data_IF_296889483261
#
_entry.id   IF_296889483261
#
_cell.length_a   1.000
_cell.length_b   1.000
_cell.length_c   1.000
_cell.angle_alpha   90.00
_cell.angle_beta   90.00
_cell.angle_gamma   90.00
#
_symmetry.space_group_name_H-M   'P 1'
#
loop_
_entity.id
_entity.type
_entity.pdbx_description
1 polymer ?
#
# COMPACT_ATOMS: atom_id res chain seq x y z
N UNK A 1 3.01 -28.35 27.83
CA UNK A 1 1.79 -27.39 29.31
C UNK A 1 0.22 -27.55 29.45
N UNK A 2 -0.38 -27.07 28.08
CA UNK A 2 -1.77 -27.81 27.90
C UNK A 2 -1.79 -29.35 28.95
N UNK A 3 -1.47 -30.01 28.74
CA UNK A 3 -1.61 -31.49 28.85
C UNK A 3 -1.52 -32.15 30.77
N UNK A 4 -0.95 -30.48 31.73
CA UNK A 4 -0.44 -30.64 32.57
C UNK A 4 -1.39 -29.69 33.47
N UNK A 5 -1.06 -28.28 32.67
CA UNK A 5 -2.12 -27.11 33.74
C UNK A 5 -3.85 -27.56 33.38
N UNK A 6 -4.06 -27.95 32.43
CA UNK A 6 -5.85 -28.18 32.12
C UNK A 6 -6.51 -29.07 33.15
N UNK A 7 -5.71 -30.51 33.26
CA UNK A 7 -5.56 -31.28 33.98
C UNK A 7 -5.70 -31.25 35.40
N UNK A 8 -5.00 -30.59 36.06
CA UNK A 8 -4.72 -29.96 37.36
C UNK A 8 -5.29 -29.00 37.63
N UNK A 9 -6.22 -27.72 36.98
CA UNK A 9 -7.59 -26.95 37.05
C UNK A 9 -8.65 -27.75 37.51
N UNK A 10 -9.03 -28.72 36.29
CA UNK A 10 -9.74 -29.29 36.69
C UNK A 10 -10.03 -30.27 37.90
N UNK A 11 -8.71 -30.89 38.26
CA UNK A 11 -8.42 -31.79 39.80
C UNK A 11 -9.20 -30.48 40.94
N UNK A 12 -8.41 -29.24 40.41
CA UNK A 12 -8.33 -28.31 41.73
C UNK A 12 -9.99 -27.86 41.78
N UNK A 13 -10.66 -27.25 40.72
CA UNK A 13 -11.93 -27.29 40.93
C UNK A 13 -12.86 -28.32 41.31
N UNK A 14 -12.41 -29.47 41.16
CA UNK A 14 -13.65 -30.91 41.77
C UNK A 14 -12.95 -30.91 43.57
N UNK A 15 -11.86 -30.64 43.55
CA UNK A 15 -11.51 -30.43 45.08
C UNK A 15 -11.67 -29.22 45.99
N UNK A 16 -12.12 -28.34 45.36
CA UNK A 16 -12.22 -27.20 46.31
C UNK A 16 -13.46 -27.43 46.68
N UNK A 17 -14.50 -27.70 46.48
CA UNK A 17 -15.63 -27.89 47.58
C UNK A 17 -15.38 -28.84 48.30
N UNK A 18 -14.29 -29.87 48.34
CA UNK A 18 -14.14 -31.03 49.72
C UNK A 18 -13.09 -30.59 50.39
N UNK A 19 -12.23 -29.57 50.07
CA UNK A 19 -10.68 -29.89 50.48
C UNK A 19 -10.03 -28.44 49.83
N UNK A 20 -11.05 -26.75 50.40
CA UNK A 20 -10.42 -26.05 49.56
C UNK A 20 -8.87 -25.51 49.51
N UNK A 21 -8.24 -26.15 51.25
CA UNK A 21 -6.64 -25.93 50.80
C UNK A 21 -5.79 -26.24 49.80
N UNK A 22 -6.25 -27.62 49.85
CA UNK A 22 -5.66 -28.06 48.16
C UNK A 22 -5.60 -27.87 47.02
N UNK A 23 -7.02 -27.40 47.02
CA UNK A 23 -7.39 -27.20 46.05
C UNK A 23 -6.59 -25.46 45.46
N UNK A 24 -6.67 -24.84 46.58
CA UNK A 24 -5.47 -23.79 46.27
C UNK A 24 -4.50 -23.63 46.53
N UNK A 25 -3.54 -24.94 46.94
CA UNK A 25 -2.51 -25.13 46.38
C UNK A 25 -2.05 -25.24 44.78
N UNK A 26 -3.21 -26.46 44.47
CA UNK A 26 -2.75 -26.64 43.07
C UNK A 26 -3.39 -25.59 42.24
N UNK A 27 -4.18 -24.64 42.53
CA UNK A 27 -4.18 -23.25 41.79
C UNK A 27 -2.78 -22.29 41.37
N UNK A 28 -2.38 -21.97 43.22
CA UNK A 28 -0.89 -21.83 43.21
C UNK A 28 0.27 -22.09 42.14
N UNK A 29 0.16 -23.36 42.30
CA UNK A 29 1.23 -24.07 41.94
C UNK A 29 1.03 -23.79 39.85
N UNK A 30 -0.46 -24.06 39.39
CA UNK A 30 -0.73 -24.10 37.67
C UNK A 30 -0.35 -22.21 37.74
N UNK A 31 -0.48 -21.41 38.70
CA UNK A 31 -0.34 -19.56 38.80
C UNK A 31 1.06 -19.85 38.36
N UNK A 32 2.09 -20.46 39.18
CA UNK A 32 3.21 -20.43 38.76
C UNK A 32 4.13 -20.54 37.21
N UNK A 33 3.39 -22.14 37.02
CA UNK A 33 3.80 -22.41 35.99
C UNK A 33 3.36 -21.81 34.87
N UNK A 34 2.37 -21.11 35.21
CA UNK A 34 1.65 -20.07 33.81
C UNK A 34 2.79 -18.93 33.61
N UNK A 35 2.93 -18.77 35.35
CA UNK A 35 3.87 -17.42 35.05
C UNK A 35 5.69 -17.49 34.67
N UNK A 36 6.05 -18.94 34.89
CA UNK A 36 7.01 -19.35 34.40
C UNK A 36 7.07 -19.38 32.70
N UNK A 37 6.16 -19.78 31.75
CA UNK A 37 5.71 -19.89 30.75
C UNK A 37 5.92 -18.99 29.89
N UNK A 38 4.77 -17.85 30.95
CA UNK A 38 4.87 -16.53 29.95
C UNK A 38 6.21 -15.37 30.66
N UNK A 39 7.26 -15.84 31.39
CA UNK A 39 8.22 -15.12 31.26
C UNK A 39 9.63 -15.98 30.10
N UNK A 40 9.10 -17.25 30.17
CA UNK A 40 9.85 -18.01 29.03
C UNK A 40 9.66 -17.61 27.66
N UNK A 41 8.44 -17.26 27.55
CA UNK A 41 7.77 -16.72 26.35
C UNK A 41 8.65 -15.38 25.87
N UNK A 42 8.19 -14.67 26.78
CA UNK A 42 9.07 -12.71 27.02
C UNK A 42 10.67 -13.09 26.59
N UNK A 43 10.88 -13.70 27.28
CA UNK A 43 12.45 -14.44 27.13
C UNK A 43 12.93 -14.63 25.60
N UNK A 44 11.93 -15.71 25.11
CA UNK A 44 12.02 -16.30 23.85
C UNK A 44 11.81 -14.38 22.62
N UNK A 45 10.79 -13.92 23.19
CA UNK A 45 10.20 -12.48 22.30
C UNK A 45 11.94 -11.87 22.42
N UNK A 46 12.37 -11.27 23.37
CA UNK A 46 13.49 -10.33 23.68
C UNK A 46 14.45 -11.43 22.92
N UNK A 47 15.11 -12.18 22.76
CA UNK A 47 16.35 -13.00 22.57
C UNK A 47 16.17 -12.81 20.86
N UNK A 48 14.41 -13.70 20.18
CA UNK A 48 14.68 -13.67 19.22
C UNK A 48 14.19 -12.32 18.05
N UNK A 49 12.88 -11.67 19.15
CA UNK A 49 12.39 -10.63 18.32
C UNK A 49 11.82 -11.29 17.17
N UNK A 50 10.92 -12.18 16.93
CA UNK A 50 9.85 -12.99 15.93
C UNK A 50 9.50 -11.84 15.37
N UNK A 51 9.94 -11.04 14.67
CA UNK A 51 8.89 -10.74 13.44
C UNK A 51 8.02 -10.91 12.74
N UNK A 52 6.80 -11.13 12.43
CA UNK A 52 5.77 -11.70 11.42
C UNK A 52 6.39 -11.13 10.28
N UNK A 53 6.80 -12.02 9.75
CA UNK A 53 7.05 -11.67 8.35
C UNK A 53 5.51 -11.65 6.88
N UNK A 54 5.00 -10.76 6.60
CA UNK A 54 4.02 -10.86 5.57
C UNK A 54 4.60 -11.78 4.21
N UNK A 55 3.64 -12.61 4.05
CA UNK A 55 3.89 -13.29 2.84
C UNK A 55 2.83 -13.33 2.15
N UNK A 56 3.00 -13.19 1.07
CA UNK A 56 1.93 -13.06 -0.44
C UNK A 56 1.55 -14.80 -1.00
N UNK A 57 0.85 -15.17 -0.01
CA UNK A 57 0.02 -16.56 -0.32
C UNK A 57 -0.86 -16.69 -1.69
N UNK A 58 -0.52 -17.45 -2.40
CA UNK A 58 -1.62 -17.76 -3.97
C UNK A 58 -2.57 -18.75 -3.05
N UNK A 59 -4.09 -19.12 -3.51
CA UNK A 59 -4.76 -20.12 -3.09
C UNK A 59 -4.21 -21.33 -2.68
N UNK A 60 -3.27 -22.04 -4.11
CA UNK A 60 -2.27 -22.80 -4.20
C UNK A 60 -1.31 -23.16 -2.78
N UNK A 61 -0.73 -21.96 -2.56
CA UNK A 61 0.47 -22.01 -1.78
C UNK A 61 -0.12 -22.06 -0.19
N UNK A 62 -1.52 -21.68 -0.08
CA UNK A 62 -2.12 -22.07 1.15
C UNK A 62 -2.83 -23.54 1.32
N UNK A 63 -2.96 -24.09 -0.11
CA UNK A 63 -3.37 -25.86 0.05
C UNK A 63 -2.16 -26.43 0.63
N UNK A 64 -1.38 -26.12 -0.49
CA UNK A 64 -0.09 -26.59 -0.05
C UNK A 64 0.45 -27.03 1.15
N UNK A 65 0.13 -25.27 2.36
CA UNK A 65 1.02 -25.56 3.46
C UNK A 65 -0.43 -26.18 4.62
N UNK A 66 -1.18 -26.48 4.18
CA UNK A 66 -2.27 -27.15 4.91
C UNK A 66 -2.33 -28.66 4.77
N UNK A 67 -1.56 -29.08 3.54
CA UNK A 67 -1.30 -30.34 3.27
C UNK A 67 -0.13 -30.72 3.99
N UNK A 68 1.06 -29.97 4.12
CA UNK A 68 2.19 -29.92 5.08
C UNK A 68 1.93 -30.30 5.82
N UNK A 69 0.93 -29.34 6.31
CA UNK A 69 0.48 -30.10 8.40
C UNK A 69 -0.25 -31.22 8.16
N UNK A 70 -0.98 -31.62 7.46
CA UNK A 70 -1.68 -32.17 7.93
C UNK A 70 -0.48 -33.93 7.72
N UNK A 71 0.42 -33.72 6.61
CA UNK A 71 1.23 -34.96 6.96
C UNK A 71 2.52 -34.65 7.85
N UNK A 72 2.68 -33.73 8.47
CA UNK A 72 3.27 -33.58 9.97
C UNK A 72 2.51 -33.96 11.29
N UNK A 73 1.44 -33.51 11.11
CA UNK A 73 0.07 -34.51 12.19
C UNK A 73 -0.05 -35.87 12.16
N UNK A 74 -0.28 -36.07 10.86
CA UNK A 74 -0.33 -38.06 10.70
C UNK A 74 0.48 -38.57 11.62
N UNK A 75 -0.43 -39.86 12.42
CA UNK A 75 0.77 -40.91 12.99
C UNK A 75 2.34 -41.43 12.28
N UNK A 76 3.23 -41.58 13.03
CA UNK A 76 4.16 -42.16 12.14
C UNK A 76 3.86 -43.72 11.03
N UNK A 77 3.90 -43.79 10.44
CA UNK A 77 4.06 -44.90 9.41
C UNK A 77 3.07 -44.91 8.49
N UNK A 78 1.91 -44.06 8.60
CA UNK A 78 1.14 -43.71 7.65
C UNK A 78 1.61 -43.26 6.50
N UNK A 79 2.64 -42.02 6.33
CA UNK A 79 2.75 -41.10 5.39
C UNK A 79 4.47 -40.75 5.96
N UNK A 80 5.30 -40.82 4.71
CA UNK A 80 6.82 -40.27 5.06
C UNK A 80 7.09 -38.91 5.16
N UNK A 81 7.33 -38.17 6.62
CA UNK A 81 7.42 -37.41 7.28
C UNK A 81 8.39 -36.45 5.71
N UNK A 82 9.25 -36.47 5.40
CA UNK A 82 10.05 -36.49 4.14
C UNK A 82 9.21 -35.29 2.92
N UNK A 83 7.86 -35.88 3.09
CA UNK A 83 7.00 -35.79 2.14
C UNK A 83 7.04 -34.01 2.12
N UNK A 84 6.41 -33.76 3.54
CA UNK A 84 6.48 -32.49 4.05
C UNK A 84 7.62 -31.15 3.67
N UNK A 85 8.83 -31.98 3.97
CA UNK A 85 9.73 -31.05 3.60
C UNK A 85 10.25 -30.77 2.18
N UNK A 86 9.69 -31.65 1.06
CA UNK A 86 9.60 -31.16 -0.37
C UNK A 86 8.86 -30.44 -0.40
N UNK A 87 7.23 -30.28 0.22
CA UNK A 87 6.20 -29.58 0.29
C UNK A 87 6.86 -27.96 0.39
N UNK A 88 7.96 -27.48 2.08
CA UNK A 88 8.57 -26.25 1.97
C UNK A 88 9.04 -25.83 0.88
N UNK A 89 9.69 -26.34 -0.27
CA UNK A 89 10.31 -25.72 -1.23
C UNK A 89 9.75 -24.72 -2.15
N UNK A 90 8.90 -24.67 -2.74
CA UNK A 90 7.73 -23.70 -2.86
C UNK A 90 7.54 -22.58 -2.69
N UNK A 91 7.86 -22.67 -1.07
CA UNK A 91 6.95 -21.97 -0.11
C UNK A 91 8.54 -21.17 0.06
N UNK A 92 9.53 -21.76 0.36
CA UNK A 92 11.13 -21.19 -0.04
C UNK A 92 11.63 -20.30 -0.49
N UNK A 93 11.04 -20.78 -2.21
CA UNK A 93 11.45 -20.05 -3.25
C UNK A 93 10.41 -18.69 -3.56
N UNK A 94 9.55 -18.80 -2.66
CA UNK A 94 8.50 -17.32 -2.74
C UNK A 94 9.72 -16.06 -3.12
N UNK A 95 10.45 -15.68 -2.32
CA UNK A 95 11.22 -14.80 -2.12
C UNK A 95 12.22 -14.61 -3.68
N UNK A 96 12.20 -15.66 -4.13
CA UNK A 96 12.99 -15.62 -5.75
C UNK A 96 11.96 -15.45 -6.86
N UNK A 97 11.02 -15.37 -6.75
CA UNK A 97 9.68 -14.67 -7.77
C UNK A 97 9.79 -13.37 -8.20
N UNK A 98 10.61 -13.03 -9.34
CA UNK A 98 10.38 -11.56 -9.59
C UNK A 98 9.27 -11.28 -10.07
N UNK A 99 8.36 -10.17 -8.95
CA UNK A 99 7.00 -10.12 -9.57
C UNK A 99 7.19 -8.49 -10.56
N UNK A 100 6.16 -8.93 -11.95
CA UNK A 100 6.35 -7.28 -12.78
C UNK A 100 5.93 -6.65 -12.23
N UNK A 101 6.04 -5.27 -13.07
CA UNK A 101 5.58 -4.26 -12.99
C UNK A 101 4.31 -4.54 -12.03
N UNK A 102 3.82 -3.48 -11.14
CA UNK A 102 2.45 -3.19 -10.89
C UNK A 102 2.56 -1.88 -10.20
N UNK A 103 1.47 -1.70 -10.32
CA UNK A 103 0.81 0.34 -9.96
C UNK A 103 -0.97 -0.17 -9.03
N UNK A 104 -0.83 0.65 -7.91
CA UNK A 104 -2.27 0.44 -7.51
C UNK A 104 -2.53 1.35 -6.94
N UNK A 105 -3.56 2.53 -7.78
CA UNK A 105 -4.06 3.52 -7.03
C UNK A 105 -5.28 2.54 -5.99
N UNK A 106 -5.05 3.12 -4.43
CA UNK A 106 -5.96 2.75 -3.45
C UNK A 106 -7.01 3.50 -3.92
N UNK A 107 -8.17 3.11 -3.46
CA UNK A 107 -9.59 3.46 -2.90
C UNK A 107 -9.49 3.85 -1.52
N UNK A 108 -8.70 4.39 -1.31
CA UNK A 108 -8.66 5.47 0.65
C UNK A 108 -9.63 6.58 1.01
N UNK A 109 -10.79 6.71 0.53
CA UNK A 109 -11.76 7.78 0.55
C UNK A 109 -11.28 8.84 -0.47
N UNK A 110 -11.60 9.76 0.39
CA UNK A 110 -10.92 11.16 0.42
C UNK A 110 -9.64 11.07 0.38
N UNK A 111 -8.72 11.49 -0.33
CA UNK A 111 -7.22 11.47 -0.36
C UNK A 111 -6.24 10.92 -1.73
N UNK A 112 -5.05 10.77 -1.36
CA UNK A 112 -4.23 9.78 -2.66
C UNK A 112 -3.49 8.68 -1.77
N UNK A 113 -3.54 7.64 -2.14
CA UNK A 113 -2.64 6.57 -1.87
C UNK A 113 -2.22 5.66 -3.10
N UNK A 114 -1.07 5.60 -3.55
CA UNK A 114 -0.64 4.65 -4.93
C UNK A 114 0.57 3.76 -4.47
N UNK A 115 0.03 2.32 -4.64
CA UNK A 115 1.18 1.90 -4.34
C UNK A 115 2.38 1.38 -5.65
N UNK A 116 3.59 1.18 -5.45
CA UNK A 116 4.20 1.11 -6.78
C UNK A 116 5.23 -0.43 -6.83
N UNK A 117 5.62 -1.21 -7.31
CA UNK A 117 6.04 -2.53 -7.43
C UNK A 117 6.71 -2.98 -8.85
N UNK A 118 8.19 -2.81 -8.81
CA UNK A 118 8.56 -4.10 -9.40
C UNK A 118 10.17 -4.69 -9.09
N UNK A 119 9.83 -5.89 -9.21
CA UNK A 119 10.77 -6.66 -8.41
C UNK A 119 10.79 -6.99 -7.08
N UNK A 120 12.09 -6.64 -6.64
CA UNK A 120 11.83 -6.34 -5.19
C UNK A 120 11.57 -5.22 -4.49
N UNK A 121 11.93 -4.30 -5.29
CA UNK A 121 11.69 -2.78 -4.75
C UNK A 121 10.03 -2.52 -5.12
N UNK A 122 9.92 -1.68 -4.22
CA UNK A 122 8.39 -1.39 -3.90
C UNK A 122 8.34 0.48 -2.96
N UNK A 123 7.40 1.26 -3.73
CA UNK A 123 7.28 2.53 -3.31
C UNK A 123 5.93 2.91 -3.47
N UNK A 124 5.77 3.32 -2.01
CA UNK A 124 4.09 4.20 -1.78
C UNK A 124 4.35 5.94 -2.31
N UNK A 125 3.41 6.24 -2.90
CA UNK A 125 3.11 7.66 -2.84
C UNK A 125 1.73 8.07 -2.08
N UNK A 126 1.99 8.95 -1.37
CA UNK A 126 0.70 9.27 -0.35
C UNK A 126 0.29 8.12 0.79
N UNK A 127 -0.29 8.73 1.51
CA UNK A 127 -1.07 7.46 2.58
C UNK A 127 -2.16 7.69 2.89
N UNK A 128 -3.29 8.88 2.15
CA UNK A 128 -4.73 9.39 2.14
C UNK A 128 -4.02 10.10 3.69
N UNK A 129 -5.49 9.73 4.25
CA UNK A 129 -5.60 10.33 6.05
C UNK A 129 -6.85 10.70 5.86
N UNK A 130 -7.97 10.64 7.09
CA UNK A 130 -9.12 10.73 7.39
C UNK A 130 -8.82 12.13 8.42
N UNK A 131 -10.23 12.72 8.73
CA UNK A 131 -9.88 13.59 9.15
C UNK A 131 -10.67 13.26 11.25
N UNK A 132 -10.56 12.03 12.01
CA UNK A 132 -10.85 11.43 13.03
C UNK A 132 -9.98 10.41 12.59
N UNK A 133 -8.48 10.65 13.28
CA UNK A 133 -8.17 8.85 13.17
C UNK A 133 -8.48 8.19 14.41
N UNK A 134 -8.58 8.76 15.19
CA UNK A 134 -9.26 8.09 16.76
C UNK A 134 -10.70 7.00 16.55
N UNK A 135 -11.20 7.42 15.25
CA UNK A 135 -12.14 6.38 14.85
C UNK A 135 -12.08 5.77 13.29
N UNK A 136 -11.34 6.01 12.70
CA UNK A 136 -10.98 4.76 11.44
C UNK A 136 -9.73 5.23 11.08
N UNK A 137 -8.75 4.49 10.97
CA UNK A 137 -7.30 4.87 10.34
C UNK A 137 -6.95 3.92 9.48
N UNK A 138 -6.60 5.11 8.10
CA UNK A 138 -6.97 4.36 6.80
C UNK A 138 -5.53 3.38 6.68
N UNK A 139 -4.45 3.93 7.26
CA UNK A 139 -3.21 3.19 7.32
C UNK A 139 -3.49 1.89 8.19
N UNK A 140 -4.34 2.01 9.43
CA UNK A 140 -4.76 0.64 9.76
C UNK A 140 -5.52 -0.60 8.85
N UNK A 141 -6.50 0.20 8.45
CA UNK A 141 -7.87 -0.95 8.04
C UNK A 141 -7.86 -0.92 6.17
N UNK A 142 -6.86 -0.06 5.79
CA UNK A 142 -6.92 -0.61 4.25
C UNK A 142 -5.38 -0.54 3.78
N UNK A 143 -4.08 0.11 4.07
CA UNK A 143 -2.99 0.26 3.59
C UNK A 143 -2.09 -0.84 4.02
N UNK A 144 -1.97 -0.89 5.23
CA UNK A 144 -1.44 -1.78 5.86
C UNK A 144 -2.17 -3.17 5.86
N UNK A 145 -3.15 -3.76 5.87
CA UNK A 145 -3.82 -4.79 5.43
C UNK A 145 -3.77 -5.37 4.30
N UNK A 146 -3.69 -4.09 3.06
CA UNK A 146 -3.10 -4.09 2.04
C UNK A 146 -1.95 -4.44 1.34
N UNK A 147 -0.50 -4.00 2.08
CA UNK A 147 0.39 -4.16 1.71
C UNK A 147 0.49 -5.95 2.59
N UNK A 148 -0.02 -5.53 3.50
CA UNK A 148 0.47 -6.74 4.20
C UNK A 148 0.06 -8.24 3.37
N UNK A 149 -1.07 -8.06 2.29
CA UNK A 149 -1.56 -9.08 1.44
C UNK A 149 -0.51 -9.23 0.26
N UNK A 150 0.08 -7.99 0.31
CA UNK A 150 1.10 -8.26 -1.08
C UNK A 150 2.49 -8.67 -0.47
N UNK A 151 2.62 -9.25 0.55
CA UNK A 151 3.83 -9.59 1.27
C UNK A 151 4.75 -8.28 1.30
N UNK A 152 4.37 -7.12 2.10
CA UNK A 152 5.29 -6.15 2.32
C UNK A 152 5.50 -5.95 4.06
N UNK A 153 6.78 -6.33 3.90
CA UNK A 153 6.88 -6.06 5.49
C UNK A 153 7.86 -4.77 5.81
N UNK A 154 8.79 -3.87 4.66
CA UNK A 154 9.47 -3.12 4.06
C UNK A 154 8.77 -1.82 3.50
N UNK A 155 9.10 -0.64 3.57
CA UNK A 155 8.78 0.19 2.17
C UNK A 155 9.96 0.44 2.01
N UNK A 156 10.53 0.29 0.75
CA UNK A 156 11.69 0.81 0.52
C UNK A 156 12.09 2.34 0.22
N UNK A 157 10.82 2.74 -0.15
CA UNK A 157 10.63 4.45 -0.53
C UNK A 157 9.29 4.78 -0.28
N UNK A 158 9.03 5.59 0.34
CA UNK A 158 7.50 6.56 0.55
C UNK A 158 7.67 7.71 0.13
N UNK A 159 7.03 8.24 -0.37
CA UNK A 159 7.11 9.64 -0.97
C UNK A 159 5.70 10.50 -0.43
N UNK A 160 5.74 11.31 -0.35
CA UNK A 160 4.43 12.17 0.47
C UNK A 160 4.76 13.30 -0.24
N UNK A 161 3.43 13.71 -1.40
CA UNK A 161 3.58 14.64 -2.18
C UNK A 161 3.68 16.02 -1.54
N UNK A 162 2.78 16.28 -0.66
CA UNK A 162 2.98 17.45 0.47
C UNK A 162 2.44 16.36 1.60
N UNK A 163 2.47 17.88 3.11
CA UNK A 163 2.32 17.23 4.22
C UNK A 163 0.46 17.35 4.25
N UNK A 164 -0.50 17.51 3.71
CA UNK A 164 -2.09 17.73 4.03
C UNK A 164 -2.49 16.47 4.32
N UNK A 165 -3.25 16.62 5.36
CA UNK A 165 -4.13 15.41 5.67
C UNK A 165 -4.78 14.00 4.84
N UNK A 166 -4.99 14.65 3.62
CA UNK A 166 -5.78 13.51 3.11
C UNK A 166 -4.41 12.88 1.95
N UNK A 167 -3.20 13.25 2.02
CA UNK A 167 -2.35 12.75 1.60
C UNK A 167 -0.87 11.76 2.39
N UNK A 168 -0.59 12.76 4.16
CA UNK A 168 0.34 12.14 4.59
C UNK A 168 -0.81 12.06 5.86
N UNK A 169 -1.54 11.57 6.01
CA UNK A 169 -2.27 11.70 7.54
C UNK A 169 -2.48 10.10 8.13
N UNK A 170 -1.94 9.05 7.44
CA UNK A 170 -1.85 7.66 7.54
C UNK A 170 0.03 7.81 7.93
N UNK A 171 0.76 8.70 7.34
CA UNK A 171 1.98 8.34 7.28
C UNK A 171 2.58 8.43 8.94
N UNK A 172 2.18 8.48 9.63
CA UNK A 172 2.18 8.01 11.19
C UNK A 172 2.12 6.89 11.48
N UNK A 173 1.34 5.94 11.30
CA UNK A 173 0.67 5.18 11.60
C UNK A 173 1.46 3.83 10.59
N UNK A 174 2.46 4.08 9.39
CA UNK A 174 2.53 3.49 8.62
C UNK A 174 3.83 3.34 9.05
N UNK A 175 4.82 4.34 9.45
CA UNK A 175 5.98 4.55 9.92
C UNK A 175 6.25 3.63 11.34
N UNK A 176 5.39 3.72 11.89
CA UNK A 176 5.17 3.13 13.28
C UNK A 176 5.35 1.18 13.04
N UNK A 177 4.71 1.05 12.07
CA UNK A 177 4.71 -0.31 11.90
C UNK A 177 5.45 -0.94 10.49
N UNK A 178 5.84 -0.01 9.99
CA UNK A 178 6.55 -0.79 8.58
C UNK A 178 7.88 0.08 8.85
N UNK A 179 9.07 -0.74 8.56
CA UNK A 179 10.51 0.21 7.88
C UNK A 179 10.02 0.81 6.96
N UNK A 180 10.43 2.26 6.72
CA UNK A 180 10.91 2.61 5.44
C UNK A 180 12.33 3.40 5.42
N UNK A 181 12.86 2.54 4.57
CA UNK A 181 13.83 2.81 3.96
C UNK A 181 14.32 4.40 3.77
N UNK A 182 13.68 5.00 2.75
CA UNK A 182 13.61 6.34 2.31
C UNK A 182 12.19 7.06 2.18
N UNK A 183 12.42 8.19 2.83
CA UNK A 183 11.16 9.25 2.53
C UNK A 183 11.39 10.34 2.21
N UNK A 184 10.90 10.49 0.73
CA UNK A 184 11.06 11.56 -0.51
C UNK A 184 9.94 12.28 -0.17
N UNK A 185 9.93 13.76 0.52
CA UNK A 185 8.76 14.38 0.55
C UNK A 185 8.81 15.99 0.23
N UNK A 186 7.80 16.88 0.03
CA UNK A 186 8.08 18.62 -0.28
C UNK A 186 8.69 19.36 1.03
N UNK A 187 8.57 19.15 1.92
CA UNK A 187 8.81 19.41 3.04
C UNK A 187 8.73 18.48 3.89
N UNK A 188 10.17 18.31 5.34
CA UNK A 188 10.24 17.43 6.23
C UNK A 188 9.10 16.94 7.09
N UNK A 189 8.93 15.68 7.20
CA UNK A 189 8.29 15.54 8.62
C UNK A 189 8.51 14.91 9.45
N UNK A 190 8.03 14.45 10.73
CA UNK A 190 8.62 13.89 11.50
C UNK A 190 9.40 12.41 11.12
N UNK A 191 10.56 12.19 11.46
CA UNK A 191 11.15 10.63 10.48
C UNK A 191 11.39 9.48 12.00
N UNK A 192 11.52 8.65 11.10
CA UNK A 192 12.40 7.75 12.30
C UNK A 192 13.89 7.51 12.46
N UNK A 193 14.43 7.12 13.56
CA UNK A 193 15.89 7.32 12.88
C UNK A 193 16.56 6.37 12.10
N UNK A 194 16.09 5.54 11.18
CA UNK A 194 16.27 4.27 11.05
C UNK A 194 15.80 5.04 9.11
N UNK A 195 15.35 6.60 9.08
CA UNK A 195 14.50 6.70 7.88
C UNK A 195 15.58 7.45 7.18
N UNK A 196 15.78 7.28 6.12
CA UNK A 196 16.74 8.57 4.89
C UNK A 196 15.97 9.52 4.49
N UNK A 197 16.19 11.02 4.80
CA UNK A 197 15.00 11.74 4.23
C UNK A 197 15.90 12.55 3.26
N UNK A 198 14.80 12.42 1.68
CA UNK A 198 15.21 13.39 0.95
C UNK A 198 13.92 14.52 0.35
N UNK A 199 14.71 15.81 0.44
CA UNK A 199 13.59 16.60 -0.26
C UNK A 199 13.57 16.63 -1.42
N UNK A 200 12.16 16.83 -2.06
CA UNK A 200 11.69 16.13 -3.00
C UNK A 200 11.88 17.69 -4.16
N UNK A 201 12.42 17.48 -5.29
CA UNK A 201 12.90 18.43 -6.10
C UNK A 201 13.16 18.70 -7.48
N UNK A 202 12.34 18.72 -8.20
CA UNK A 202 12.29 19.04 -9.79
C UNK A 202 14.32 18.77 -10.34
N UNK A 203 14.26 17.41 -11.14
CA UNK A 203 15.46 17.28 -12.02
C UNK A 203 16.16 15.88 -11.14
N UNK A 204 15.04 15.51 -9.47
CA UNK A 204 15.95 14.26 -9.62
C UNK A 204 15.27 13.15 -10.08
N UNK A 205 16.22 12.16 -10.32
CA UNK A 205 15.69 10.79 -11.14
C UNK A 205 16.29 9.68 -10.02
N UNK A 206 15.99 8.67 -10.42
CA UNK A 206 16.26 7.07 -10.13
C UNK A 206 15.52 6.07 -10.97
N UNK A 207 16.24 4.48 -10.95
CA UNK A 207 15.60 3.54 -11.76
C UNK A 207 15.59 2.90 -10.86
N UNK A 208 14.87 1.55 -11.28
CA UNK A 208 14.53 0.08 -10.90
C UNK A 208 14.86 -0.69 -12.07
N UNK A 209 16.08 -1.64 -11.68
CA UNK A 209 16.23 -3.09 -12.64
C UNK A 209 16.68 -2.55 -14.24
N UNK A 210 16.83 -0.87 -14.50
CA UNK A 210 17.11 -0.32 -15.44
C UNK A 210 15.32 -1.06 -16.21
N UNK A 211 13.92 -0.89 -15.70
CA UNK A 211 13.03 -1.26 -16.34
C UNK A 211 11.89 -0.31 -16.32
N UNK A 212 12.05 0.11 -14.89
CA UNK A 212 11.29 1.33 -14.41
C UNK A 212 12.15 2.87 -14.63
N UNK A 213 11.46 4.04 -14.66
CA UNK A 213 12.64 5.08 -14.84
C UNK A 213 11.85 5.84 -13.91
N UNK A 214 11.84 6.86 -12.85
CA UNK A 214 11.12 8.05 -12.47
C UNK A 214 12.30 9.05 -12.48
N UNK A 215 11.51 9.79 -12.12
CA UNK A 215 11.71 11.41 -12.63
C UNK A 215 10.54 12.38 -11.95
N UNK A 216 11.36 13.18 -11.05
CA UNK A 216 10.72 14.16 -10.09
C UNK A 216 10.51 15.73 -10.98
N UNK A 217 9.85 16.50 -11.59
CA UNK A 217 9.15 16.90 -12.39
C UNK A 217 8.85 19.03 -11.35
N UNK A 218 8.31 18.42 -10.33
CA UNK A 218 8.37 19.60 -9.46
C UNK A 218 8.21 19.40 -7.81
N UNK A 219 8.49 20.13 -6.96
CA UNK A 219 8.34 21.18 -6.81
C UNK A 219 9.75 21.53 -7.19
N UNK A 220 9.94 23.21 -7.65
CA UNK A 220 11.24 23.53 -8.71
C UNK A 220 11.77 24.23 -7.34
N UNK A 221 12.83 24.35 -7.67
CA UNK A 221 13.91 25.22 -6.89
C UNK A 221 13.61 26.47 -6.27
N UNK A 222 13.03 27.05 -6.88
CA UNK A 222 12.84 28.87 -6.64
C UNK A 222 11.27 29.09 -5.96
N UNK A 223 10.53 27.90 -6.10
CA UNK A 223 9.00 27.90 -5.69
C UNK A 223 9.42 27.52 -4.23
N UNK A 224 10.15 26.55 -3.87
CA UNK A 224 10.50 25.87 -2.22
C UNK A 224 10.86 27.26 -1.60
N UNK A 225 11.86 28.46 -2.37
CA UNK A 225 12.41 29.62 -1.80
C UNK A 225 10.95 30.62 -1.23
N UNK A 226 9.95 30.54 -1.73
CA UNK A 226 9.03 31.35 -1.39
C UNK A 226 8.76 32.07 0.30
N UNK A 227 8.40 32.87 0.18
CA UNK A 227 8.06 33.46 1.60
C UNK A 227 6.95 32.84 2.49
N UNK A 228 6.01 32.53 1.20
CA UNK A 228 4.45 31.53 1.48
C UNK A 228 4.57 30.66 0.59
N UNK A 229 5.16 29.93 0.47
CA UNK A 229 4.75 28.65 -0.61
C UNK A 229 3.68 27.96 -1.17
N UNK A 230 2.94 27.75 -1.81
CA UNK A 230 1.64 27.23 -1.85
C UNK A 230 1.95 25.79 -1.54
N UNK A 231 1.51 24.94 -1.15
CA UNK A 231 1.64 24.12 -0.46
C UNK A 231 1.03 22.93 -1.63
N UNK A 232 0.14 23.19 -1.98
CA UNK A 232 -0.64 22.49 -3.22
C UNK A 232 0.31 22.23 -3.92
N UNK A 233 0.62 23.52 -4.70
CA UNK A 233 1.33 23.47 -5.51
C UNK A 233 3.13 23.72 -5.76
N UNK A 234 3.31 23.23 -4.67
CA UNK A 234 4.79 22.50 -4.28
C UNK A 234 4.46 20.82 -3.97
N UNK A 235 3.60 20.44 -3.92
CA UNK A 235 3.52 19.34 -4.67
C UNK A 235 4.78 18.15 -5.15
N UNK A 236 4.98 16.96 -4.77
CA UNK A 236 5.53 16.17 -5.79
C UNK A 236 5.10 15.69 -7.07
N UNK A 237 5.74 16.46 -8.39
CA UNK A 237 4.93 15.75 -9.46
C UNK A 237 6.37 14.61 -9.83
N UNK A 238 5.35 13.28 -10.05
CA UNK A 238 6.43 12.47 -10.72
C UNK A 238 5.89 11.51 -11.53
N UNK A 239 6.55 11.85 -12.73
CA UNK A 239 6.35 10.94 -13.72
C UNK A 239 7.33 9.27 -13.88
N UNK A 240 6.83 8.30 -14.64
CA UNK A 240 6.97 6.97 -14.47
C UNK A 240 7.21 6.54 -15.95
N UNK A 241 8.24 5.92 -16.16
CA UNK A 241 8.37 5.55 -17.64
C UNK A 241 8.69 3.68 -17.48
N UNK A 242 7.73 3.16 -17.36
CA UNK A 242 8.11 1.55 -17.68
C UNK A 242 8.27 1.10 -18.79
N UNK A 243 9.37 0.35 -19.40
CA UNK A 243 10.05 0.15 -20.26
C UNK A 243 9.28 -1.60 -20.55
N UNK A 244 8.97 -1.48 -22.42
CA UNK A 244 8.49 -2.60 -23.20
C UNK A 244 6.98 -3.00 -22.53
N UNK A 245 6.47 -1.81 -22.25
CA UNK A 245 4.90 -1.93 -21.59
C UNK A 245 4.08 -1.65 -22.09
N UNK A 246 3.53 -1.81 -22.99
CA UNK A 246 2.44 -1.54 -24.37
C UNK A 246 1.20 -1.96 -23.41
N UNK A 247 -0.21 -1.02 -23.56
CA UNK A 247 -0.14 0.21 -23.71
C UNK A 247 0.03 1.32 -23.23
N UNK A 248 0.83 1.01 -21.94
CA UNK A 248 0.68 2.65 -20.79
C UNK A 248 2.12 2.32 -20.70
N UNK A 249 3.09 3.02 -20.91
CA UNK A 249 4.40 3.19 -20.04
C UNK A 249 4.90 4.44 -19.44
N UNK A 250 3.70 5.22 -19.37
CA UNK A 250 4.01 6.35 -19.25
C UNK A 250 3.40 7.09 -18.14
N UNK A 251 3.47 7.26 -16.37
CA UNK A 251 2.66 7.49 -15.70
C UNK A 251 3.13 9.20 -15.28
N UNK A 252 2.22 9.92 -15.31
CA UNK A 252 2.13 11.08 -14.54
C UNK A 252 1.22 11.29 -13.21
N UNK A 253 1.87 11.67 -11.67
CA UNK A 253 1.50 11.74 -10.84
C UNK A 253 1.57 13.02 -10.08
N UNK A 254 0.26 13.74 -10.25
CA UNK A 254 0.28 14.94 -10.24
C UNK A 254 0.60 15.60 -8.46
N UNK A 255 -0.06 14.90 -7.55
CA UNK A 255 -0.10 15.00 -6.37
C UNK A 255 -1.46 16.09 -6.14
N UNK A 256 -0.95 17.39 -5.51
CA UNK A 256 -2.09 18.46 -5.49
C UNK A 256 -1.99 19.31 -6.38
N UNK A 257 -1.33 19.34 -7.39
CA UNK A 257 -0.89 20.75 -7.92
C UNK A 257 -1.77 21.07 -8.96
N UNK A 258 -1.98 22.75 -8.90
CA UNK A 258 -2.85 22.82 -10.11
C UNK A 258 -2.33 23.60 -11.11
N UNK A 259 -3.17 24.59 -11.82
CA UNK A 259 -2.52 25.34 -13.04
C UNK A 259 -1.28 25.98 -13.11
N UNK A 260 -0.89 26.78 -11.97
CA UNK A 260 0.84 26.87 -11.89
C UNK A 260 1.84 26.10 -12.24
N UNK A 261 1.61 24.60 -11.59
CA UNK A 261 2.72 23.53 -11.87
C UNK A 261 2.11 23.01 -13.30
N UNK A 262 0.92 22.95 -13.65
CA UNK A 262 0.66 22.59 -15.60
C UNK A 262 1.36 23.12 -16.28
N UNK A 263 1.40 24.31 -15.99
CA UNK A 263 2.03 25.64 -16.70
C UNK A 263 3.38 25.69 -16.91
N UNK A 264 3.97 25.27 -15.93
CA UNK A 264 5.69 25.34 -15.85
C UNK A 264 6.08 23.42 -16.32
N UNK A 265 5.17 22.64 -16.25
CA UNK A 265 5.14 21.24 -16.98
C UNK A 265 5.38 21.51 -18.41
N UNK A 266 4.14 22.34 -18.95
CA UNK A 266 3.87 22.35 -20.42
C UNK A 266 5.12 23.21 -20.85
N UNK A 267 5.43 24.51 -20.09
CA UNK A 267 7.37 25.06 -20.65
C UNK A 267 8.43 24.20 -20.64
N UNK A 268 8.29 23.65 -19.46
CA UNK A 268 9.58 22.78 -19.35
C UNK A 268 9.66 21.97 -19.65
N UNK A 269 8.80 20.58 -20.00
CA UNK A 269 8.87 19.57 -20.16
C UNK A 269 7.83 19.15 -21.39
N UNK A 270 8.17 20.19 -23.04
CA UNK A 270 6.78 19.93 -23.85
C UNK A 270 7.11 18.77 -24.64
N UNK A 271 7.84 17.90 -24.40
CA UNK A 271 7.80 16.75 -24.88
C UNK A 271 7.69 15.32 -23.95
N UNK A 272 7.06 15.59 -23.06
CA UNK A 272 6.93 14.31 -22.02
C UNK A 272 5.76 13.51 -22.65
N UNK A 273 5.75 12.48 -22.96
CA UNK A 273 4.57 11.61 -22.85
C UNK A 273 4.10 11.46 -21.92
N UNK A 274 2.87 11.23 -21.58
CA UNK A 274 1.62 10.95 -20.61
C UNK A 274 0.87 10.11 -21.52
N UNK A 275 0.50 8.64 -20.64
CA UNK A 275 -0.22 7.25 -20.91
C UNK A 275 -1.60 8.03 -20.24
N UNK A 276 -0.71 7.46 -18.38
CA UNK A 276 -2.36 7.44 -17.83
C UNK A 276 -1.83 9.04 -16.43
N UNK A 277 -2.64 9.27 -16.16
CA UNK A 277 -2.49 10.89 -15.46
C UNK A 277 -3.37 10.14 -14.41
N UNK A 278 -2.46 10.44 -13.00
CA UNK A 278 -3.36 10.44 -11.72
C UNK A 278 -3.72 12.13 -12.13
N UNK A 279 -5.11 12.40 -11.89
CA UNK A 279 -5.55 13.99 -11.64
C UNK A 279 -4.90 14.76 -10.52
N UNK A 280 -4.29 15.70 -11.01
CA UNK A 280 -4.06 16.78 -9.75
C UNK A 280 -5.74 17.05 -8.73
N UNK A 281 -5.04 17.51 -7.47
CA UNK A 281 -5.47 17.63 -6.76
C UNK A 281 -7.11 16.99 -6.51
N UNK A 282 -7.31 16.04 -6.88
CA UNK A 282 -8.25 14.64 -6.89
C UNK A 282 -9.52 15.33 -8.31
N UNK A 283 -8.56 15.66 -8.96
CA UNK A 283 -9.48 16.58 -10.53
C UNK A 283 -10.36 18.06 -9.60
N UNK A 284 -9.78 18.45 -9.49
CA UNK A 284 -10.19 19.94 -8.54
C UNK A 284 -10.70 20.73 -10.03
N UNK A 285 -11.41 21.35 -9.99
CA UNK A 285 -11.95 22.51 -11.34
C UNK A 285 -10.76 23.76 -11.45
N UNK A 286 -9.70 23.56 -10.09
CA UNK A 286 -8.55 24.75 -10.91
C UNK A 286 -7.08 23.81 -10.84
N UNK A 287 -7.37 22.76 -11.25
CA UNK A 287 -6.14 21.27 -11.71
C UNK A 287 -7.12 20.79 -13.57
N UNK A 288 -5.83 20.30 -14.11
CA UNK A 288 -6.09 19.92 -15.31
C UNK A 288 -6.93 20.77 -16.23
N UNK A 289 -6.62 21.95 -16.48
CA UNK A 289 -6.54 23.03 -17.55
C UNK A 289 -7.04 22.29 -19.07
N UNK A 290 -7.13 22.49 -19.57
CA UNK A 290 -7.94 22.42 -21.07
C UNK A 290 -6.69 22.23 -21.91
N UNK A 291 -5.87 22.86 -21.59
CA UNK A 291 -4.83 23.21 -22.66
C UNK A 291 -3.54 22.16 -22.09
N UNK A 292 -3.49 21.80 -20.72
CA UNK A 292 -2.51 20.42 -20.27
C UNK A 292 -3.12 19.32 -20.46
N UNK A 293 -4.66 19.39 -20.90
CA UNK A 293 -5.27 18.10 -20.98
C UNK A 293 -4.87 17.83 -22.52
N UNK A 294 -5.02 18.57 -23.19
CA UNK A 294 -4.82 19.07 -25.27
C UNK A 294 -3.27 18.38 -25.15
N UNK A 295 -2.80 19.40 -24.81
CA UNK A 295 -1.17 19.05 -24.74
C UNK A 295 -0.45 17.84 -24.76
N UNK A 296 -0.81 17.13 -23.79
CA UNK A 296 0.00 15.54 -23.47
C UNK A 296 -1.12 14.92 -23.60
N UNK A 297 -2.68 14.90 -23.97
CA UNK A 297 -3.55 13.80 -24.18
C UNK A 297 -3.51 12.40 -23.58
N UNK A 298 -3.48 12.45 -22.61
CA UNK A 298 -3.31 11.25 -21.84
C UNK A 298 -4.29 10.33 -22.49
N UNK A 299 -4.04 8.98 -22.16
CA UNK A 299 -5.07 7.96 -22.26
C UNK A 299 -6.07 7.72 -21.82
N UNK A 300 -5.81 7.46 -20.58
CA UNK A 300 -6.69 7.78 -19.29
C UNK A 300 -6.05 8.53 -18.55
N UNK A 301 -7.26 9.09 -17.70
CA UNK A 301 -7.11 9.95 -16.60
C UNK A 301 -7.48 9.47 -15.29
N UNK A 302 -7.08 9.01 -13.73
CA UNK A 302 -7.43 8.69 -13.13
C UNK A 302 -7.66 9.96 -11.88
N UNK A 303 -8.83 9.58 -11.13
CA UNK A 303 -9.17 10.96 -9.84
C UNK A 303 -9.39 9.65 -8.99
N UNK A 304 -8.34 10.16 -7.73
CA UNK A 304 -8.27 9.65 -6.75
C UNK A 304 -9.19 10.30 -5.56
N UNK A 305 -10.32 9.71 -5.58
CA UNK A 305 -11.23 10.96 -4.18
C UNK A 305 -12.20 10.03 -3.29
N UNK A 306 -12.93 10.61 -2.70
CA UNK A 306 -14.12 10.11 -2.06
C UNK A 306 -15.53 9.81 -2.44
N UNK A 307 -16.24 9.33 -2.03
CA UNK A 307 -17.39 8.88 -2.75
C UNK A 307 -18.37 9.54 -2.83
N UNK A 308 -18.42 10.43 -1.43
CA UNK A 308 -19.32 11.13 -0.89
C UNK A 308 -18.34 12.64 -0.72
N UNK A 309 -17.30 13.00 -1.14
CA UNK A 309 -16.34 14.27 -0.95
C UNK A 309 -17.35 15.48 -1.09
N UNK A 310 -17.16 16.19 0.23
CA UNK A 310 -17.63 17.43 0.29
C UNK A 310 -17.34 18.37 -1.10
N UNK A 311 -16.09 18.19 -1.29
CA UNK A 311 -15.43 18.87 -2.55
C UNK A 311 -15.86 18.98 -3.67
N UNK A 312 -16.61 17.84 -3.95
CA UNK A 312 -17.51 17.20 -5.09
C UNK A 312 -16.19 16.50 -6.38
N UNK A 313 -15.43 16.27 -6.28
CA UNK A 313 -14.31 15.66 -6.64
C UNK A 313 -14.32 14.39 -7.47
N UNK A 314 -14.25 14.73 -8.73
CA UNK A 314 -14.14 15.10 -9.56
C UNK A 314 -14.94 16.05 -9.92
N UNK A 315 -14.60 17.73 -10.23
CA UNK A 315 -15.26 18.39 -10.46
C UNK A 315 -16.18 18.68 -11.84
N UNK A 316 -17.03 19.12 -12.10
CA UNK A 316 -18.23 19.16 -13.43
C UNK A 316 -17.55 19.27 -14.21
N UNK A 317 -16.22 20.48 -14.05
CA UNK A 317 -15.63 21.13 -14.57
C UNK A 317 -14.30 20.51 -15.43
N UNK A 318 -14.05 19.45 -14.35
CA UNK A 318 -12.55 18.50 -14.90
C UNK A 318 -12.94 17.87 -15.63
N UNK A 319 -14.27 17.07 -15.46
CA UNK A 319 -14.97 15.85 -16.82
C UNK A 319 -15.51 16.26 -17.84
N UNK A 320 -15.96 17.26 -18.06
CA UNK A 320 -15.92 18.27 -18.95
C UNK A 320 -15.32 18.50 -19.84
N UNK A 321 -14.04 19.04 -19.39
CA UNK A 321 -12.35 19.15 -20.23
C UNK A 321 -11.90 18.02 -20.50
N UNK A 322 -12.49 16.43 -19.69
CA UNK A 322 -11.81 15.31 -20.01
C UNK A 322 -12.80 14.43 -21.30
N UNK A 323 -14.05 14.71 -21.31
CA UNK A 323 -14.97 14.28 -21.86
C UNK A 323 -14.85 15.52 -23.42
N UNK A 324 -14.69 16.58 -23.45
CA UNK A 324 -14.28 17.47 -24.96
C UNK A 324 -12.80 16.61 -25.51
N UNK A 325 -12.13 16.19 -24.85
CA UNK A 325 -10.94 15.65 -25.44
C UNK A 325 -10.96 14.27 -25.52
N UNK A 326 -12.42 13.71 -25.51
CA UNK A 326 -12.09 12.54 -25.68
C UNK A 326 -11.47 11.47 -24.64
N UNK A 327 -11.14 12.07 -23.90
CA UNK A 327 -9.68 11.23 -22.82
C UNK A 327 -11.37 10.59 -21.23
N UNK A 328 -10.64 9.28 -21.44
CA UNK A 328 -11.62 8.24 -20.36
C UNK A 328 -11.16 8.68 -18.93
N UNK A 329 -12.52 9.14 -18.15
CA UNK A 329 -11.84 9.12 -16.45
C UNK A 329 -12.07 7.65 -15.76
N UNK A 330 -11.40 7.59 -14.69
CA UNK A 330 -11.85 6.73 -14.37
C UNK A 330 -11.31 6.86 -12.67
N UNK A 331 -12.28 7.18 -11.92
CA UNK A 331 -12.52 7.35 -10.30
C UNK A 331 -12.77 6.28 -9.22
N UNK A 332 -11.55 6.43 -8.14
CA UNK A 332 -12.05 5.54 -7.07
C UNK A 332 -13.21 5.22 -6.54
N UNK A 333 -13.97 6.34 -6.40
CA UNK A 333 -15.19 6.15 -5.60
C UNK A 333 -16.27 5.38 -6.71
N UNK A 334 -16.03 5.27 -8.05
CA UNK A 334 -16.97 4.00 -8.98
C UNK A 334 -16.45 3.07 -9.26
N UNK A 335 -14.98 2.73 -9.42
CA UNK A 335 -14.55 1.62 -9.78
C UNK A 335 -13.39 0.73 -8.60
N UNK A 336 -13.44 1.48 -7.32
CA UNK A 336 -12.85 1.31 -6.44
C UNK A 336 -11.34 1.29 -6.76
N UNK A 337 -10.48 0.24 -6.34
CA UNK A 337 -8.64 0.14 -6.22
C UNK A 337 -8.23 -0.08 -7.88
N UNK A 338 -7.81 1.06 -8.37
CA UNK A 338 -7.47 0.51 -9.67
C UNK A 338 -5.89 0.39 -9.85
N UNK A 339 -6.09 -0.88 -10.92
CA UNK A 339 -4.56 -1.59 -10.55
C UNK A 339 -4.38 -1.33 -12.33
N UNK A 340 -2.73 -1.04 -12.33
CA UNK A 340 -1.92 -1.33 -13.89
C UNK A 340 -1.13 -2.77 -13.23
N UNK A 341 -0.77 -3.76 -13.72
CA UNK A 341 -0.29 -4.88 -13.66
C UNK A 341 0.05 -5.40 -14.67
N UNK A 342 1.81 -6.30 -15.31
CA UNK A 342 2.14 -6.48 -16.75
C UNK A 342 1.98 -8.00 -16.60
N UNK A 343 1.06 -8.63 -17.85
CA UNK A 343 1.11 -10.09 -18.28
C UNK A 343 1.44 -10.12 -19.42
N UNK A 344 2.18 -11.28 -19.80
CA UNK A 344 2.79 -11.54 -21.04
C UNK A 344 3.03 -10.11 -22.14
N UNK A 345 4.03 -9.29 -20.98
CA UNK A 345 4.40 -7.91 -21.79
C UNK A 345 3.74 -6.91 -22.03
N UNK A 346 2.28 -6.87 -21.30
CA UNK A 346 1.46 -5.80 -21.58
C UNK A 346 1.13 -5.45 -20.35
N UNK A 347 0.72 -4.36 -20.15
CA UNK A 347 0.57 -3.83 -19.02
C UNK A 347 -0.96 -3.86 -19.51
N UNK A 348 -1.92 -4.78 -18.46
CA UNK A 348 -3.44 -4.27 -18.26
C UNK A 348 -3.98 -3.61 -16.94
N UNK A 349 -5.28 -3.25 -17.23
CA UNK A 349 -5.69 -1.99 -16.29
C UNK A 349 -6.89 -3.01 -15.90
N UNK A 350 -6.86 -2.90 -14.77
CA UNK A 350 -7.89 -3.96 -13.98
C UNK A 350 -8.48 -2.58 -12.68
N UNK A 351 -10.26 -2.89 -12.39
CA UNK A 351 -10.66 -2.09 -11.03
C UNK A 351 -11.32 -3.15 -10.50
N UNK A 352 -11.02 -2.91 -8.84
CA UNK A 352 -11.42 -3.97 -8.15
C UNK A 352 -12.80 -3.93 -8.39
N UNK A 353 -14.15 -3.32 -7.94
CA UNK A 353 -15.08 -3.35 -9.03
C UNK A 353 -15.61 -3.87 -9.46
N UNK A 354 -15.13 -3.91 -10.96
CA UNK A 354 -14.72 -4.84 -11.94
C UNK A 354 -14.73 -5.89 -11.64
N UNK A 355 -13.88 -6.60 -11.13
CA UNK A 355 -13.01 -7.53 -10.90
C UNK A 355 -14.58 -8.48 -10.13
N UNK A 356 -14.95 -8.09 -9.35
CA UNK A 356 -15.97 -8.56 -8.15
C UNK A 356 -17.20 -7.95 -9.02
N UNK A 357 -17.89 -8.37 -10.04
CA UNK A 357 -19.25 -8.20 -10.71
C UNK A 357 -20.47 -8.20 -9.22
N UNK A 358 -20.34 -8.86 -8.52
CA UNK A 358 -21.65 -9.13 -7.20
C UNK A 358 -21.45 -7.63 -6.61
N UNK A 359 -20.34 -6.66 -6.97
CA UNK A 359 -20.75 -5.70 -6.20
C UNK A 359 -20.38 -4.37 -7.05
N UNK A 360 -20.80 -4.89 -8.65
CA UNK A 360 -21.53 -3.67 -9.84
C UNK A 360 -22.94 -3.79 -9.97
N UNK A 361 -23.61 -2.52 -9.56
CA UNK A 361 -24.57 -1.95 -9.67
C UNK A 361 -24.40 -1.90 -11.24
N UNK A 362 -25.78 -2.18 -11.68
CA UNK A 362 -25.32 -2.83 -13.07
C UNK A 362 -25.19 -1.29 -14.64
N UNK A 363 -24.86 -0.39 -14.30
CA UNK A 363 -24.50 1.08 -14.55
C UNK A 363 -23.40 0.75 -15.57
N UNK A 364 -22.60 -0.05 -15.20
CA UNK A 364 -21.10 0.19 -16.26
C UNK A 364 -21.00 -0.83 -17.53
N UNK A 365 -21.60 -0.65 -18.59
CA UNK A 365 -21.09 -1.19 -19.71
C UNK A 365 -19.94 -0.33 -20.58
N UNK A 366 -18.55 -0.27 -19.88
CA UNK A 366 -17.40 0.02 -20.35
C UNK A 366 -17.69 -0.50 -22.45
N UNK A 367 -18.19 0.36 -23.09
CA UNK A 367 -17.69 -0.19 -24.70
C UNK A 367 -16.21 0.09 -24.97
#
# INVERSE_FOLDING_TARGET
MGFIIVPLDIIAALFFFIAEPFAALVFQMNDLMISMLVSFLNLLDHLFSPELIPVAMTPWLLILSVVILVILFIPRGAVPKSWAACGLVPIMAIPLYHLPFQLHVLDVGQGQSIFIRQGQHNMMVDTGGNYDESRFSIGEQIILPFLSVQGISKLDQLVLTHLDQDHSGAYMHIRDQLKVSELIASEQPELNESTQFKLCQQGQSWNWNEQVYFQVLSPRSDSLNQFKPDKNENSCVIHIQVKDAWPYQHFLLMGDTGWQTEFHLLRDYPDLKVDVLILGHHGSQHSSAYQFLQHYRPKIAIASAGRFNRYGHPSRLTQARLQALNIPLLSTPEHGSIEFFIKEKQIHLASYRSKYRWLQREDLKIQ
#
